data_IF_929312067228
#
_entry.id   IF_929312067228
#
_cell.length_a   1.000
_cell.length_b   1.000
_cell.length_c   1.000
_cell.angle_alpha   90.00
_cell.angle_beta   90.00
_cell.angle_gamma   90.00
#
_symmetry.space_group_name_H-M   'P 1'
#
loop_
_entity.id
_entity.type
_entity.pdbx_description
1 polymer ?
#
# COMPACT_ATOMS: atom_id res chain seq x y z
N UNK A 1 -64.33 58.24 -23.89
CA UNK A 1 -63.91 58.47 -25.20
C UNK A 1 -62.42 58.38 -25.45
N UNK A 2 -61.85 57.28 -25.93
CA UNK A 2 -60.28 57.37 -26.60
C UNK A 2 -59.37 56.73 -25.73
N UNK A 3 -58.69 56.22 -25.40
CA UNK A 3 -56.77 55.42 -25.79
C UNK A 3 -55.93 56.02 -25.16
N UNK A 4 -55.67 55.55 -24.10
CA UNK A 4 -53.72 54.56 -24.24
C UNK A 4 -52.49 54.96 -23.73
N UNK A 5 -51.84 54.65 -22.98
CA UNK A 5 -50.67 53.52 -22.47
C UNK A 5 -49.19 54.55 -22.05
N UNK A 6 -48.11 53.94 -21.82
CA UNK A 6 -46.92 54.32 -20.87
C UNK A 6 -46.13 54.34 -21.36
N UNK A 7 -45.38 55.84 -20.52
CA UNK A 7 -43.93 54.95 -20.63
C UNK A 7 -42.76 55.89 -19.44
N UNK A 8 -42.32 55.10 -18.83
CA UNK A 8 -41.74 55.24 -17.31
C UNK A 8 -39.88 55.25 -17.97
N UNK A 9 -39.35 56.65 -17.81
CA UNK A 9 -38.03 56.42 -17.15
C UNK A 9 -37.51 57.51 -16.22
N UNK A 10 -36.85 56.72 -15.26
CA UNK A 10 -36.34 57.25 -14.16
C UNK A 10 -35.11 58.48 -14.25
N UNK A 11 -35.25 59.35 -13.57
CA UNK A 11 -34.22 60.28 -13.66
C UNK A 11 -32.93 60.11 -13.14
N UNK A 12 -31.76 60.72 -13.66
CA UNK A 12 -30.10 60.61 -13.14
C UNK A 12 -30.21 61.49 -11.81
N UNK A 13 -29.63 60.73 -10.32
CA UNK A 13 -29.15 61.48 -9.19
C UNK A 13 -27.44 61.39 -9.00
N UNK A 14 -27.16 62.69 -9.26
CA UNK A 14 -25.56 62.84 -9.05
C UNK A 14 -25.35 63.32 -7.81
N UNK A 15 -24.24 62.45 -6.81
CA UNK A 15 -23.61 62.71 -6.16
C UNK A 15 -23.36 64.20 -5.08
N UNK A 16 -23.38 63.07 -3.79
CA UNK A 16 -22.10 64.44 -2.72
C UNK A 16 -22.21 63.37 -1.55
N UNK A 17 -21.24 63.17 -1.30
CA UNK A 17 -20.35 62.73 0.25
C UNK A 17 -21.15 62.61 1.41
N UNK A 18 -20.12 61.91 2.21
CA UNK A 18 -19.74 61.37 3.59
C UNK A 18 -19.15 59.96 3.81
N UNK A 19 -17.69 60.21 4.67
CA UNK A 19 -17.79 59.39 5.56
C UNK A 19 -17.17 57.87 5.52
N UNK A 20 -16.26 57.34 5.64
CA UNK A 20 -14.91 57.65 6.82
C UNK A 20 -14.54 56.12 7.12
N UNK A 21 -13.83 55.62 6.73
CA UNK A 21 -13.46 54.25 7.61
C UNK A 21 -12.77 53.14 7.62
N UNK A 22 -11.51 53.09 7.42
CA UNK A 22 -10.27 52.10 7.24
C UNK A 22 -10.79 50.56 6.70
N UNK A 23 -9.65 50.24 5.44
CA UNK A 23 -9.90 48.90 4.62
C UNK A 23 -8.89 48.91 3.96
N UNK A 24 -7.39 48.36 4.80
CA UNK A 24 -6.35 47.64 4.21
C UNK A 24 -6.63 47.05 3.09
N UNK A 25 -6.26 47.69 1.53
CA UNK A 25 -5.67 46.33 0.20
C UNK A 25 -5.19 47.36 -0.72
N UNK A 26 -4.25 46.76 -1.45
CA UNK A 26 -4.00 46.90 -2.83
C UNK A 26 -3.08 47.78 -3.29
N UNK A 27 -1.79 47.90 -3.48
CA UNK A 27 -0.43 48.41 -4.01
C UNK A 27 -0.74 47.61 -5.23
N UNK A 28 -1.41 48.26 -6.17
CA UNK A 28 -1.13 48.30 -8.20
C UNK A 28 -0.72 50.25 -8.13
N UNK A 29 -0.09 50.19 -8.72
CA UNK A 29 0.45 50.79 -10.05
C UNK A 29 1.00 52.66 -9.82
N UNK A 30 2.14 52.51 -9.38
CA UNK A 30 3.07 53.60 -10.34
C UNK A 30 3.82 53.71 -11.78
N UNK A 31 3.42 54.21 -12.70
CA UNK A 31 4.12 54.16 -13.91
C UNK A 31 4.87 55.27 -13.84
N UNK A 32 6.04 55.31 -13.58
CA UNK A 32 7.06 55.94 -13.73
C UNK A 32 7.96 55.86 -14.83
N UNK A 33 7.83 56.13 -16.27
CA UNK A 33 8.44 56.28 -16.96
C UNK A 33 9.69 57.63 -16.88
N UNK A 34 10.64 57.17 -16.89
CA UNK A 34 11.52 58.29 -16.73
C UNK A 34 12.79 57.92 -17.69
N UNK A 35 12.95 58.37 -18.75
CA UNK A 35 14.18 58.34 -19.93
C UNK A 35 15.43 59.26 -19.17
N UNK A 36 16.35 58.43 -18.90
CA UNK A 36 17.44 59.03 -19.38
C UNK A 36 18.92 58.27 -19.55
N UNK A 37 19.82 58.01 -20.12
CA UNK A 37 20.84 57.36 -20.11
C UNK A 37 22.20 57.77 -19.97
N UNK A 38 22.85 56.61 -19.18
CA UNK A 38 24.71 56.86 -18.72
C UNK A 38 25.09 55.74 -18.29
N UNK A 39 25.58 54.98 -18.50
CA UNK A 39 26.93 54.44 -18.61
C UNK A 39 26.88 53.62 -17.02
N UNK A 40 27.15 52.49 -16.88
CA UNK A 40 27.29 51.27 -15.46
C UNK A 40 27.75 50.28 -15.60
N UNK A 41 29.05 49.49 -16.61
CA UNK A 41 28.98 48.54 -16.23
C UNK A 41 28.25 47.29 -14.90
N UNK A 42 27.36 46.35 -15.46
CA UNK A 42 27.61 44.91 -14.80
C UNK A 42 26.67 44.07 -15.78
N UNK A 43 27.25 43.25 -16.41
CA UNK A 43 26.73 41.95 -17.21
C UNK A 43 26.81 41.31 -16.18
N UNK A 44 26.01 40.88 -14.78
CA UNK A 44 25.55 39.77 -14.15
C UNK A 44 24.33 38.46 -15.34
N UNK A 45 25.20 37.97 -15.25
CA UNK A 45 24.17 36.83 -15.61
C UNK A 45 23.56 36.29 -14.90
N UNK A 46 22.51 35.94 -15.61
CA UNK A 46 21.19 34.79 -14.46
C UNK A 46 21.98 34.07 -14.14
N UNK A 47 21.92 33.59 -12.17
CA UNK A 47 22.23 32.18 -12.10
C UNK A 47 21.38 30.82 -12.76
N UNK A 48 22.06 30.19 -13.49
CA UNK A 48 21.69 28.84 -13.92
C UNK A 48 21.29 27.62 -13.30
N UNK A 49 20.66 27.16 -13.38
CA UNK A 49 20.02 25.99 -12.28
C UNK A 49 20.68 24.51 -12.43
N UNK A 50 22.41 24.77 -12.58
CA UNK A 50 22.83 24.03 -12.78
C UNK A 50 23.64 23.07 -11.62
N UNK A 51 23.49 23.50 -10.61
CA UNK A 51 24.08 22.68 -9.42
C UNK A 51 23.40 21.50 -8.69
N UNK A 52 21.89 21.21 -9.55
CA UNK A 52 21.42 20.03 -8.66
C UNK A 52 21.41 18.52 -9.32
N UNK A 53 21.53 18.51 -10.76
CA UNK A 53 22.56 17.27 -11.71
C UNK A 53 23.26 16.63 -10.85
N UNK A 54 24.80 16.68 -10.72
CA UNK A 54 25.84 16.02 -10.23
C UNK A 54 25.42 15.69 -8.62
N UNK A 55 24.49 16.25 -7.49
CA UNK A 55 24.23 15.47 -6.52
C UNK A 55 23.23 14.70 -6.37
N UNK A 56 22.21 14.74 -7.34
CA UNK A 56 21.57 13.97 -7.79
C UNK A 56 22.02 12.82 -8.32
N UNK A 57 23.13 12.14 -9.45
CA UNK A 57 23.60 11.01 -9.79
C UNK A 57 24.51 10.67 -8.64
N UNK A 58 24.98 11.39 -8.34
CA UNK A 58 26.21 10.83 -6.86
C UNK A 58 25.28 10.13 -6.28
N UNK A 59 24.20 10.73 -5.87
CA UNK A 59 22.93 9.94 -4.64
C UNK A 59 21.90 8.64 -5.79
N UNK A 60 22.16 8.27 -7.08
CA UNK A 60 21.78 7.54 -7.78
C UNK A 60 22.76 6.61 -7.77
N UNK A 61 24.04 6.52 -7.68
CA UNK A 61 25.34 5.34 -7.78
C UNK A 61 25.32 5.05 -6.28
N UNK A 62 25.26 5.93 -5.44
CA UNK A 62 25.05 5.77 -3.94
C UNK A 62 24.04 4.62 -3.45
N UNK A 63 23.32 4.70 -4.30
CA UNK A 63 22.03 3.88 -4.37
C UNK A 63 22.00 2.86 -4.56
N UNK A 64 22.21 2.39 -5.94
CA UNK A 64 22.86 1.56 -6.83
C UNK A 64 23.80 0.29 -6.18
N UNK A 65 25.05 1.36 -5.99
CA UNK A 65 25.76 0.89 -5.06
C UNK A 65 25.67 -0.02 -3.65
N UNK A 66 24.54 0.56 -3.07
CA UNK A 66 24.22 -0.03 -1.69
C UNK A 66 23.19 -1.62 -2.22
N UNK A 67 22.23 -0.97 -3.48
CA UNK A 67 21.47 -2.40 -3.58
C UNK A 67 21.96 -3.26 -4.04
N UNK A 68 23.44 -3.16 -4.93
CA UNK A 68 24.19 -4.29 -5.06
C UNK A 68 24.92 -5.03 -4.51
N UNK A 69 24.97 -4.35 -3.60
CA UNK A 69 25.96 -4.97 -2.06
C UNK A 69 24.76 -5.62 -0.96
N UNK A 70 23.76 -5.24 -0.77
CA UNK A 70 22.49 -5.92 -0.41
C UNK A 70 21.70 -7.08 -1.00
N UNK A 71 21.73 -7.00 -2.12
CA UNK A 71 21.90 -8.19 -3.12
C UNK A 71 22.76 -9.22 -3.26
N UNK A 72 23.69 -9.32 -3.53
CA UNK A 72 24.87 -10.00 -3.06
C UNK A 72 25.12 -10.35 -1.49
N UNK A 73 24.81 -9.87 -0.53
CA UNK A 73 25.29 -10.27 0.66
C UNK A 73 23.35 -11.19 0.82
N UNK A 74 21.90 -10.77 0.37
CA UNK A 74 21.35 -11.72 0.07
C UNK A 74 21.44 -12.58 -0.27
N UNK A 75 22.50 -12.95 -1.42
CA UNK A 75 22.25 -14.11 -2.44
C UNK A 75 22.98 -15.04 -1.89
N UNK A 76 24.27 -14.31 -0.97
CA UNK A 76 25.08 -15.30 -0.05
C UNK A 76 24.48 -16.02 0.80
N UNK A 77 23.89 -14.95 1.96
CA UNK A 77 22.54 -15.46 2.97
C UNK A 77 21.37 -16.90 2.29
N UNK A 78 21.36 -16.47 0.99
CA UNK A 78 20.19 -17.61 0.79
C UNK A 78 20.94 -19.01 -0.10
N UNK A 79 22.23 -18.57 -0.65
CA UNK A 79 23.28 -19.77 -0.76
C UNK A 79 23.43 -20.45 -0.03
N UNK A 80 24.12 -19.79 1.34
CA UNK A 80 24.41 -20.88 2.84
C UNK A 80 23.39 -21.03 3.69
N UNK A 81 22.96 -20.21 3.64
CA UNK A 81 21.79 -19.74 5.35
C UNK A 81 20.42 -20.59 4.88
N UNK A 82 19.99 -20.54 3.88
CA UNK A 82 19.01 -21.26 2.81
C UNK A 82 18.98 -22.55 3.20
N UNK A 83 19.46 -23.41 2.41
CA UNK A 83 19.56 -24.92 2.83
C UNK A 83 20.18 -25.01 4.27
N UNK A 84 20.91 -24.98 4.95
CA UNK A 84 21.24 -24.82 6.09
C UNK A 84 20.42 -25.10 7.27
N UNK A 85 19.02 -23.88 6.68
CA UNK A 85 17.93 -24.37 7.75
C UNK A 85 16.96 -25.41 7.66
N UNK A 86 16.95 -25.76 5.80
CA UNK A 86 16.14 -26.43 5.28
C UNK A 86 16.63 -27.82 5.57
N UNK A 87 17.70 -28.16 5.39
CA UNK A 87 18.42 -29.61 5.66
C UNK A 87 18.35 -29.86 7.41
N UNK A 88 18.13 -28.81 8.05
CA UNK A 88 18.68 -29.20 9.21
C UNK A 88 17.40 -29.17 9.64
N UNK A 89 16.38 -27.85 10.08
CA UNK A 89 15.09 -28.03 10.89
C UNK A 89 13.97 -28.34 10.40
N UNK A 90 13.84 -28.06 8.77
CA UNK A 90 12.86 -27.78 8.21
C UNK A 90 12.18 -29.23 7.94
N UNK A 91 13.19 -30.08 6.97
CA UNK A 91 13.11 -31.46 5.96
C UNK A 91 13.25 -32.28 7.34
N UNK A 92 13.65 -32.11 8.23
CA UNK A 92 13.48 -33.25 9.34
C UNK A 92 12.20 -33.20 10.13
N UNK A 93 11.95 -31.44 10.31
CA UNK A 93 10.52 -31.59 10.79
C UNK A 93 9.48 -32.53 10.16
N UNK A 94 9.21 -31.91 8.66
CA UNK A 94 8.35 -32.51 7.66
C UNK A 94 8.60 -34.08 8.04
N UNK A 95 9.56 -34.44 7.57
CA UNK A 95 9.09 -36.03 7.79
C UNK A 95 8.88 -36.58 8.86
N UNK A 96 9.40 -36.02 10.06
CA UNK A 96 9.09 -37.08 11.46
C UNK A 96 7.55 -36.61 11.51
N UNK A 97 6.86 -35.29 11.47
CA UNK A 97 5.45 -35.50 11.20
C UNK A 97 4.71 -36.33 10.31
N UNK A 98 5.09 -36.26 9.21
CA UNK A 98 4.38 -37.31 8.20
C UNK A 98 4.75 -38.55 7.85
N UNK A 99 5.64 -39.38 8.82
CA UNK A 99 6.18 -40.61 9.18
C UNK A 99 5.37 -41.10 10.67
N UNK A 100 5.32 -39.99 11.25
CA UNK A 100 5.04 -39.92 12.91
C UNK A 100 3.38 -40.17 12.71
N UNK A 101 2.47 -39.24 12.33
CA UNK A 101 1.10 -39.40 12.56
C UNK A 101 0.08 -39.78 11.24
N UNK A 102 -0.49 -40.53 11.52
CA UNK A 102 -1.75 -41.09 10.96
C UNK A 102 -1.96 -39.92 9.56
N UNK A 103 -2.64 -40.28 8.65
CA UNK A 103 -3.35 -39.53 7.11
C UNK A 103 -4.65 -38.75 8.15
N UNK A 104 -5.56 -39.45 8.59
CA UNK A 104 -6.26 -37.98 9.21
C UNK A 104 -6.28 -37.24 10.22
N UNK A 105 -4.74 -37.72 11.02
CA UNK A 105 -4.55 -36.30 11.86
C UNK A 105 -3.32 -35.68 11.80
N UNK A 106 -2.96 -35.98 10.46
CA UNK A 106 -2.11 -35.19 9.66
C UNK A 106 -2.98 -34.09 8.95
N UNK A 107 -3.79 -34.22 8.12
CA UNK A 107 -4.96 -33.20 7.90
C UNK A 107 -5.41 -32.17 9.14
N UNK A 108 -5.77 -32.49 10.03
CA UNK A 108 -6.18 -31.98 10.70
C UNK A 108 -4.74 -30.77 11.32
N UNK A 109 -3.67 -31.56 11.60
CA UNK A 109 -2.36 -30.51 11.97
C UNK A 109 -2.37 -29.24 11.12
N UNK A 110 -2.33 -29.98 9.20
CA UNK A 110 -1.95 -29.16 8.26
C UNK A 110 -2.97 -27.83 8.22
N UNK A 111 -4.42 -28.64 8.38
CA UNK A 111 -5.27 -27.50 8.26
C UNK A 111 -5.20 -26.35 9.53
N UNK A 112 -5.02 -27.29 10.51
CA UNK A 112 -4.87 -26.11 12.08
C UNK A 112 -3.59 -25.04 12.12
N UNK A 113 -2.64 -25.35 11.60
CA UNK A 113 -1.26 -24.80 11.14
C UNK A 113 -1.39 -23.67 10.04
N UNK A 114 -2.04 -23.99 9.08
CA UNK A 114 -2.55 -23.10 7.74
C UNK A 114 -3.77 -22.11 8.40
N UNK A 115 -4.32 -22.39 9.07
CA UNK A 115 -5.51 -21.62 9.72
C UNK A 115 -4.70 -20.54 10.94
N UNK A 116 -4.00 -21.06 12.04
CA UNK A 116 -3.56 -20.68 12.57
C UNK A 116 -2.17 -19.49 12.78
N UNK A 117 -1.33 -20.00 12.33
CA UNK A 117 -0.36 -19.20 11.75
C UNK A 117 -0.36 -18.21 11.01
N UNK A 118 -0.95 -17.84 10.24
CA UNK A 118 -0.90 -16.30 9.48
C UNK A 118 -1.67 -15.37 11.09
N UNK A 119 -2.23 -15.96 11.35
CA UNK A 119 -2.72 -15.10 13.10
C UNK A 119 -1.24 -14.93 14.10
N UNK A 120 -0.35 -15.48 14.20
CA UNK A 120 0.56 -15.67 15.10
C UNK A 120 2.04 -15.06 13.98
N UNK A 121 1.53 -14.38 12.74
CA UNK A 121 2.92 -14.10 11.67
C UNK A 121 3.77 -14.96 12.03
N UNK A 122 3.59 -16.36 11.69
CA UNK A 122 4.33 -17.27 11.27
C UNK A 122 4.23 -18.23 9.84
N UNK A 123 5.24 -18.38 9.44
CA UNK A 123 5.31 -18.74 7.99
C UNK A 123 4.33 -20.14 7.88
N UNK A 124 3.29 -20.60 7.10
CA UNK A 124 2.35 -21.53 6.96
C UNK A 124 2.90 -22.74 5.58
N UNK A 125 4.05 -22.36 4.67
CA UNK A 125 4.49 -22.60 3.62
C UNK A 125 4.85 -24.31 4.21
N UNK A 126 5.71 -24.64 5.09
CA UNK A 126 5.73 -26.19 5.75
C UNK A 126 4.94 -26.85 5.72
N UNK A 127 3.69 -26.20 5.99
CA UNK A 127 2.48 -26.65 6.30
C UNK A 127 2.03 -27.11 4.52
N UNK A 128 1.73 -26.52 3.75
CA UNK A 128 1.48 -26.52 2.47
C UNK A 128 2.35 -27.82 1.71
N UNK A 129 3.56 -27.89 1.88
CA UNK A 129 4.51 -28.66 1.30
C UNK A 129 3.79 -30.24 1.92
N UNK A 130 3.63 -30.33 3.56
CA UNK A 130 2.87 -32.12 3.79
C UNK A 130 2.20 -31.84 2.93
N UNK A 131 1.22 -31.16 3.14
CA UNK A 131 -0.12 -31.29 1.98
C UNK A 131 -0.02 -31.82 1.16
N UNK A 132 0.41 -31.18 0.08
CA UNK A 132 0.79 -31.61 -1.48
C UNK A 132 2.04 -33.08 -1.05
N UNK A 133 2.75 -33.00 -0.33
CA UNK A 133 3.06 -34.60 -0.50
C UNK A 133 2.50 -35.45 -0.30
N UNK A 134 1.78 -35.87 1.31
CA UNK A 134 0.53 -36.36 1.91
C UNK A 134 -0.82 -36.97 0.64
N UNK A 135 -1.38 -35.56 0.70
CA UNK A 135 -2.58 -35.70 -0.11
C UNK A 135 -2.39 -35.63 -1.35
N UNK A 136 -1.64 -35.43 -2.32
CA UNK A 136 -1.46 -35.32 -3.88
C UNK A 136 -2.15 -33.63 -3.76
N UNK A 137 -1.90 -33.57 -5.31
CA UNK A 137 -2.25 -31.96 -5.48
C UNK A 137 -3.42 -31.27 -5.27
N UNK A 138 -4.63 -32.03 -5.88
CA UNK A 138 -5.94 -32.08 -5.39
C UNK A 138 -6.36 -31.75 -4.17
N UNK A 139 -6.33 -32.74 -3.63
CA UNK A 139 -7.09 -32.56 -2.39
C UNK A 139 -6.16 -31.93 -1.19
N UNK A 140 -5.11 -32.17 -1.67
CA UNK A 140 -3.80 -31.01 -0.41
C UNK A 140 -4.01 -29.47 -1.02
N UNK A 141 -4.38 -29.18 -2.45
CA UNK A 141 -4.80 -27.86 -2.69
C UNK A 141 -6.21 -27.14 -1.85
N UNK A 142 -7.26 -28.26 -1.73
CA UNK A 142 -8.46 -28.34 -0.57
C UNK A 142 -8.70 -27.97 0.46
N UNK A 143 -7.51 -28.72 0.67
CA UNK A 143 -7.18 -28.51 2.17
C UNK A 143 -6.56 -27.44 2.77
N UNK A 144 -5.61 -26.76 2.29
CA UNK A 144 -4.80 -25.89 2.10
C UNK A 144 -5.84 -24.35 1.73
N UNK A 145 -6.65 -24.23 1.05
CA UNK A 145 -7.75 -23.61 0.70
C UNK A 145 -8.59 -23.23 2.13
N UNK A 146 -9.42 -24.38 2.23
CA UNK A 146 -10.26 -24.08 3.26
C UNK A 146 -9.40 -23.62 4.76
N UNK A 147 -7.90 -24.09 5.01
CA UNK A 147 -7.76 -23.35 6.35
C UNK A 147 -7.18 -22.03 6.00
N UNK A 148 -6.72 -21.67 4.86
CA UNK A 148 -6.49 -20.12 4.31
C UNK A 148 -7.43 -19.37 4.63
N UNK A 149 -9.16 -19.54 4.10
CA UNK A 149 -10.48 -19.42 4.60
C UNK A 149 -9.93 -18.66 5.67
N UNK A 150 -10.24 -19.55 6.79
CA UNK A 150 -9.88 -19.02 8.45
C UNK A 150 -8.42 -18.49 8.83
N UNK A 151 -7.49 -18.97 8.20
CA UNK A 151 -6.74 -17.89 8.41
C UNK A 151 -6.29 -16.39 7.90
N UNK A 152 -6.61 -16.42 7.07
CA UNK A 152 -7.10 -14.90 6.85
C UNK A 152 -8.40 -14.08 7.51
N UNK A 153 -9.22 -14.97 7.89
CA UNK A 153 -10.39 -14.58 8.60
C UNK A 153 -10.06 -14.28 10.05
N UNK A 154 -9.47 -15.06 10.41
CA UNK A 154 -9.02 -14.53 11.71
C UNK A 154 -8.13 -12.92 12.16
N UNK A 155 -6.98 -13.15 11.54
CA UNK A 155 -6.30 -11.76 11.68
C UNK A 155 -6.97 -10.56 11.32
N UNK A 156 -8.17 -10.60 10.26
CA UNK A 156 -8.87 -9.64 9.82
C UNK A 156 -10.14 -9.62 10.96
N UNK A 157 -10.60 -10.34 11.51
CA UNK A 157 -11.68 -10.11 13.08
C UNK A 157 -10.99 -9.38 14.06
N UNK A 158 -9.63 -9.99 14.30
CA UNK A 158 -8.57 -9.67 15.61
C UNK A 158 -8.47 -8.22 15.02
N UNK A 159 -7.93 -7.47 13.81
CA UNK A 159 -7.39 -6.22 13.47
C UNK A 159 -8.90 -5.58 13.59
N UNK A 160 -9.74 -6.17 13.20
CA UNK A 160 -10.92 -5.05 13.97
C UNK A 160 -11.23 -4.54 15.36
N UNK A 161 -10.52 -5.45 16.24
CA UNK A 161 -10.78 -4.96 17.57
C UNK A 161 -9.85 -4.08 17.94
N UNK A 162 -8.78 -4.20 17.27
CA UNK A 162 -7.75 -3.54 17.78
C UNK A 162 -7.33 -1.92 16.65
N UNK A 163 -8.86 -1.38 15.93
CA UNK A 163 -8.56 -0.74 14.98
C UNK A 163 -8.11 0.72 14.81
N UNK A 164 -8.39 1.59 15.90
CA UNK A 164 -8.04 2.66 16.51
C UNK A 164 -6.47 2.36 16.91
N UNK A 165 -5.51 1.22 17.35
CA UNK A 165 -4.43 0.91 17.37
C UNK A 165 -3.44 1.19 16.53
N UNK A 166 -4.06 0.10 15.05
CA UNK A 166 -3.25 0.04 14.07
C UNK A 166 -3.71 1.83 12.98
N UNK A 167 -4.47 1.93 12.99
CA UNK A 167 -4.64 3.20 12.63
C UNK A 167 -3.72 4.14 13.23
N UNK A 168 -3.81 4.48 14.59
CA UNK A 168 -2.36 5.46 14.68
C UNK A 168 -1.03 4.95 14.58
N UNK A 169 -0.67 3.12 14.52
CA UNK A 169 0.37 2.98 13.92
C UNK A 169 0.50 3.25 12.41
N UNK A 170 -0.32 3.18 11.50
CA UNK A 170 -0.33 3.47 9.93
C UNK A 170 -0.19 4.99 10.00
N UNK A 171 -0.94 5.80 10.96
CA UNK A 171 -0.17 7.30 10.77
C UNK A 171 1.32 7.65 10.78
N UNK A 172 1.80 7.07 11.76
CA UNK A 172 3.21 6.94 11.81
C UNK A 172 3.90 6.56 10.67
N UNK A 173 3.22 6.18 9.80
CA UNK A 173 4.03 5.05 8.32
C UNK A 173 3.48 5.97 7.24
N UNK A 174 3.18 7.16 6.49
CA UNK A 174 2.35 7.60 5.48
C UNK A 174 2.46 7.14 4.48
N UNK A 175 3.81 6.47 4.15
CA UNK A 175 3.83 5.52 2.29
C UNK A 175 3.10 4.26 2.57
N UNK A 176 3.01 3.70 3.53
CA UNK A 176 2.07 2.36 3.52
C UNK A 176 0.48 2.53 4.05
N UNK A 177 0.47 3.70 4.75
CA UNK A 177 -1.08 4.19 4.76
C UNK A 177 -2.10 4.61 3.98
N UNK A 178 -1.21 4.86 3.19
CA UNK A 178 -1.83 5.69 1.78
C UNK A 178 -2.22 4.35 0.22
N UNK A 179 -1.18 3.39 0.39
CA UNK A 179 -1.27 2.54 -0.51
C UNK A 179 -2.38 1.49 0.44
N UNK A 180 -2.30 1.11 1.72
CA UNK A 180 -3.64 0.46 2.29
C UNK A 180 -4.81 1.05 2.26
N UNK A 181 -4.92 2.79 2.84
CA UNK A 181 -6.15 3.21 2.51
C UNK A 181 -6.92 3.41 0.91
N UNK A 182 -5.49 3.06 0.13
CA UNK A 182 -6.78 3.26 -1.28
C UNK A 182 -6.94 1.89 -1.94
N UNK A 183 -6.43 0.85 -1.20
CA UNK A 183 -7.52 -0.79 -1.16
C UNK A 183 -8.48 -0.31 -0.74
N UNK A 184 -9.05 0.52 0.51
CA UNK A 184 -10.23 0.91 0.99
C UNK A 184 -11.61 1.71 0.54
N UNK A 185 -10.80 2.20 -0.89
CA UNK A 185 -11.64 3.15 -1.35
C UNK A 185 -12.46 2.60 -2.67
N UNK A 186 -13.86 2.67 -3.21
CA UNK A 186 -14.22 2.47 -4.06
C UNK A 186 -15.05 1.64 -3.94
N UNK A 187 -15.82 0.78 -4.96
CA UNK A 187 -16.94 0.22 -4.81
C UNK A 187 -16.43 -1.73 -4.00
N UNK A 188 -16.99 -2.52 -3.92
CA UNK A 188 -17.08 -4.07 -3.58
C UNK A 188 -16.18 -4.31 -4.49
N UNK A 189 -16.30 -3.95 -6.04
CA UNK A 189 -15.19 -4.95 -7.39
C UNK A 189 -13.65 -3.91 -7.25
N UNK A 190 -13.78 -2.84 -6.88
CA UNK A 190 -12.17 -2.25 -6.44
C UNK A 190 -11.59 -2.14 -5.56
N UNK A 191 -12.08 -3.03 -4.45
CA UNK A 191 -11.79 -3.01 -3.29
C UNK A 191 -10.90 -4.57 -2.84
N UNK A 192 -12.20 -5.69 -4.19
CA UNK A 192 -11.59 -6.73 -4.59
C UNK A 192 -10.16 -6.57 -5.31
N UNK A 193 -10.13 -6.05 -6.57
CA UNK A 193 -8.93 -5.87 -7.26
C UNK A 193 -7.42 -5.18 -6.37
N UNK A 194 -8.12 -4.45 -5.63
CA UNK A 194 -6.88 -3.86 -4.80
C UNK A 194 -6.10 -5.02 -3.60
N UNK A 195 -7.42 -5.80 -3.15
CA UNK A 195 -6.39 -6.96 -2.36
C UNK A 195 -6.00 -8.06 -3.12
N UNK A 196 -6.24 -8.28 -4.57
CA UNK A 196 -5.54 -9.24 -5.45
C UNK A 196 -3.90 -8.59 -5.18
N UNK A 197 -4.22 -7.33 -5.78
CA UNK A 197 -2.68 -6.57 -6.00
C UNK A 197 -2.08 -6.70 -4.76
N UNK A 198 -2.57 -6.37 -3.68
CA UNK A 198 -1.61 -6.16 -2.88
C UNK A 198 -0.92 -8.10 -2.08
N UNK A 199 -1.71 -9.03 -2.55
CA UNK A 199 -0.78 -10.41 -2.19
C UNK A 199 -0.47 -10.65 -3.27
N UNK A 200 0.21 -10.18 -4.91
CA UNK A 200 0.65 -10.50 -5.87
C UNK A 200 1.90 -9.27 -5.95
N UNK A 201 1.76 -8.29 -5.10
CA UNK A 201 2.96 -7.42 -4.53
C UNK A 201 3.88 -8.07 -3.55
N UNK A 202 5.21 -7.75 -3.73
CA UNK A 202 5.73 -8.06 -2.58
C UNK A 202 5.61 -7.84 -1.37
N UNK A 203 4.80 -6.85 -0.97
CA UNK A 203 4.10 -6.18 0.25
C UNK A 203 3.83 -7.73 0.95
N UNK A 204 4.51 -7.53 2.37
CA UNK A 204 4.06 -8.39 3.24
C UNK A 204 2.77 -9.00 3.83
N UNK A 205 2.04 -10.08 3.31
CA UNK A 205 0.55 -10.31 3.15
C UNK A 205 0.29 -10.09 4.62
N UNK A 206 1.40 -11.18 5.92
CA UNK A 206 0.62 -11.09 6.87
C UNK A 206 0.27 -9.77 8.01
N UNK A 207 0.90 -8.84 7.58
CA UNK A 207 0.50 -7.42 8.18
C UNK A 207 -0.59 -6.81 7.31
N UNK A 208 -0.59 -7.38 5.98
CA UNK A 208 -2.00 -6.60 5.25
C UNK A 208 -3.01 -7.63 6.03
N UNK A 209 -3.23 -8.65 6.70
CA UNK A 209 -4.53 -9.29 6.87
C UNK A 209 -5.28 -8.92 8.24
N UNK A 210 -4.42 -8.03 8.96
CA UNK A 210 -4.71 -7.10 9.86
C UNK A 210 -5.37 -5.74 9.76
N UNK A 211 -4.58 -5.13 8.39
CA UNK A 211 -4.67 -4.05 7.91
C UNK A 211 -5.52 -3.88 7.64
N UNK A 212 -6.29 -4.61 6.50
CA UNK A 212 -7.24 -4.75 6.00
C UNK A 212 -8.76 -3.91 6.71
N UNK A 213 -8.87 -4.50 7.66
CA UNK A 213 -9.73 -3.91 8.67
C UNK A 213 -9.89 -2.32 9.06
N UNK A 214 -8.37 -1.89 9.46
CA UNK A 214 -8.03 -0.63 9.80
C UNK A 214 -8.46 0.34 8.54
N UNK A 215 -8.49 -0.24 6.92
CA UNK A 215 -8.70 0.36 6.31
C UNK A 215 -10.08 0.69 5.60
N UNK A 216 -11.08 0.31 6.12
CA UNK A 216 -12.69 0.32 5.63
C UNK A 216 -12.70 -0.85 4.63
N UNK A 217 -11.87 -1.92 4.49
CA UNK A 217 -12.31 -2.79 3.60
C UNK A 217 -13.43 -3.82 3.68
N UNK A 218 -14.01 -3.85 3.04
CA UNK A 218 -15.43 -4.99 3.39
C UNK A 218 -14.76 -6.76 3.53
N UNK A 219 -15.73 -7.53 4.46
CA UNK A 219 -15.07 -8.19 4.85
C UNK A 219 -15.14 -9.48 2.93
N UNK A 220 -16.44 -9.07 2.61
CA UNK A 220 -16.19 -10.05 1.17
C UNK A 220 -15.59 -9.71 -0.08
N UNK A 221 -15.37 -8.34 -0.60
CA UNK A 221 -14.06 -8.42 -1.64
C UNK A 221 -12.62 -9.08 -0.92
N UNK A 222 -12.45 -8.86 0.34
CA UNK A 222 -11.33 -8.90 1.19
C UNK A 222 -10.87 -10.42 1.53
N UNK A 223 -12.26 -11.24 1.49
CA UNK A 223 -11.95 -12.79 1.88
C UNK A 223 -11.91 -13.44 -0.16
N UNK A 224 -12.45 -12.82 -0.90
CA UNK A 224 -12.54 -13.22 -1.96
C UNK A 224 -11.62 -13.23 -2.94
N UNK A 225 -10.63 -11.74 -2.72
CA UNK A 225 -9.84 -10.93 -3.28
C UNK A 225 -8.55 -11.85 -2.68
N UNK A 226 -8.67 -12.56 -1.66
CA UNK A 226 -7.11 -12.85 -0.91
C UNK A 226 -7.37 -14.63 -1.26
N UNK A 227 -8.42 -15.25 -1.52
CA UNK A 227 -8.79 -16.63 -2.11
C UNK A 227 -8.15 -16.77 -3.32
N UNK A 228 -8.37 -15.49 -4.30
CA UNK A 228 -8.14 -15.17 -5.50
C UNK A 228 -6.60 -15.35 -5.23
N UNK A 229 -5.97 -14.37 -4.72
CA UNK A 229 -4.79 -13.75 -5.00
C UNK A 229 -3.28 -15.18 -4.47
N UNK A 230 -4.29 -15.62 -3.29
CA UNK A 230 -2.95 -16.54 -2.97
C UNK A 230 -2.65 -17.99 -4.05
N UNK A 231 -3.82 -18.46 -4.13
CA UNK A 231 -4.18 -19.68 -5.74
C UNK A 231 -2.74 -19.78 -6.26
N UNK A 232 -2.16 -18.51 -6.71
CA UNK A 232 -0.53 -19.28 -7.49
C UNK A 232 0.82 -19.55 -6.73
N UNK A 233 0.32 -18.64 -5.50
CA UNK A 233 1.31 -19.03 -4.66
C UNK A 233 1.06 -20.52 -3.83
N UNK A 234 0.28 -20.95 -3.69
CA UNK A 234 -0.08 -22.19 -3.07
C UNK A 234 0.50 -23.75 -4.26
N UNK A 235 -0.07 -23.33 -5.57
CA UNK A 235 0.67 -24.08 -6.77
C UNK A 235 2.10 -23.92 -6.65
N UNK A 236 2.71 -22.74 -6.19
CA UNK A 236 4.22 -22.78 -6.23
C UNK A 236 4.41 -23.84 -5.45
N UNK A 237 3.95 -23.76 -4.20
CA UNK A 237 4.12 -24.34 -3.47
C UNK A 237 3.98 -25.90 -3.29
N UNK A 238 2.98 -26.34 -3.95
CA UNK A 238 2.73 -28.03 -3.76
C UNK A 238 3.51 -28.73 -4.66
N UNK A 239 3.30 -28.02 -6.01
CA UNK A 239 4.61 -28.27 -6.91
C UNK A 239 6.02 -28.00 -7.02
N UNK A 240 6.54 -27.68 -5.69
CA UNK A 240 7.75 -27.36 -5.45
C UNK A 240 8.69 -28.69 -4.63
#
# INVERSE_FOLDING_TARGET
MTYYEEAEVVPELRVRVGEGGEGNKGDYHDLAVRDRPGNGEAGGEPPSPRRSCGRLVWYLVKLFLLFSCLGLLAGVCIKWVWPFLMDKEVIPIINWETTTFSTPVLAVLVFASVAIFPTLLLPSTPSWWVAGMTFGYGFGFLLIMSGVIVGVSLPYFVGSLFHHKIQNWLEKHPKRASLIRSAGRGNCFDQFRAVILIRISPFPYIFYNYCAVATNVRYLPYILGSLIGVVPEIFIAIYT
#
